data_IF_014807940274
#
_entry.id   IF_014807940274
#
_cell.length_a   1.000
_cell.length_b   1.000
_cell.length_c   1.000
_cell.angle_alpha   90.00
_cell.angle_beta   90.00
_cell.angle_gamma   90.00
#
_symmetry.space_group_name_H-M   'P 1'
#
loop_
_entity.id
_entity.type
_entity.pdbx_description
1 polymer ?
#
# COMPACT_ATOMS: atom_id res chain seq x y z
N UNK A 1 16.21 18.21 11.51
CA UNK A 1 15.73 18.63 10.17
C UNK A 1 15.42 17.14 10.09
N UNK A 2 14.31 17.12 8.98
CA UNK A 2 14.14 15.36 8.53
C UNK A 2 15.00 15.04 8.24
N UNK A 3 15.19 13.47 8.11
CA UNK A 3 16.09 12.88 7.52
C UNK A 3 15.57 11.26 7.26
N UNK A 4 14.03 11.24 7.26
CA UNK A 4 13.69 10.21 5.76
C UNK A 4 11.69 9.97 7.06
N UNK A 5 11.46 8.69 6.10
CA UNK A 5 10.23 8.66 6.94
C UNK A 5 10.88 7.14 7.75
N UNK A 6 9.84 7.27 9.37
CA UNK A 6 10.33 6.40 9.89
C UNK A 6 9.26 5.20 9.98
N UNK A 7 7.80 5.53 9.81
CA UNK A 7 6.55 4.61 9.61
C UNK A 7 5.99 5.52 8.69
N UNK A 8 4.52 4.56 8.43
CA UNK A 8 3.38 4.92 7.89
C UNK A 8 2.54 4.45 8.31
N UNK A 9 1.35 5.19 9.39
CA UNK A 9 0.00 4.85 10.16
C UNK A 9 -1.01 4.63 9.58
N UNK A 10 -1.29 3.33 9.43
CA UNK A 10 -2.77 2.90 8.50
C UNK A 10 -3.59 2.59 9.26
N UNK A 11 -4.97 3.49 9.35
CA UNK A 11 -5.97 2.69 10.80
C UNK A 11 -6.67 2.15 9.15
N UNK A 12 -6.73 0.71 9.67
CA UNK A 12 -7.60 -0.16 9.19
C UNK A 12 -9.11 -0.84 9.73
N UNK A 13 -9.89 -0.64 8.63
CA UNK A 13 -11.47 -1.32 9.68
C UNK A 13 -11.82 -2.27 10.25
N UNK A 14 -10.31 -3.31 9.70
CA UNK A 14 -10.56 -4.53 9.90
C UNK A 14 -9.25 -5.12 9.51
N UNK A 15 -8.50 -5.15 11.24
CA UNK A 15 -6.85 -5.03 11.30
C UNK A 15 -6.20 -6.22 10.61
N UNK A 16 -7.01 -7.55 10.61
CA UNK A 16 -6.36 -8.95 10.56
C UNK A 16 -6.46 -9.07 9.05
N UNK A 17 -7.54 -8.21 8.51
CA UNK A 17 -7.68 -8.43 6.86
C UNK A 17 -6.46 -7.40 6.18
N UNK A 18 -6.46 -6.59 6.39
CA UNK A 18 -5.15 -5.46 6.28
C UNK A 18 -4.05 -5.93 6.56
N UNK A 19 -3.73 -6.73 8.02
CA UNK A 19 -2.68 -7.20 7.76
C UNK A 19 -2.22 -8.46 7.02
N UNK A 20 -2.90 -8.90 6.60
CA UNK A 20 -2.86 -10.08 5.51
C UNK A 20 -2.89 -9.50 4.38
N UNK A 21 -3.27 -8.27 3.82
CA UNK A 21 -3.12 -8.02 2.59
C UNK A 21 -1.69 -7.63 2.61
N UNK A 22 -0.98 -6.69 3.15
CA UNK A 22 0.01 -6.15 3.46
C UNK A 22 1.49 -7.54 3.71
N UNK A 23 1.17 -8.41 4.23
CA UNK A 23 1.65 -9.60 4.11
C UNK A 23 1.91 -10.51 2.69
N UNK A 24 0.98 -10.53 2.17
CA UNK A 24 1.43 -10.69 0.98
C UNK A 24 1.91 -9.79 -0.22
N UNK A 25 2.04 -8.22 0.20
CA UNK A 25 3.15 -7.60 -0.70
C UNK A 25 4.44 -7.96 -0.57
N UNK A 26 4.59 -9.10 0.82
CA UNK A 26 5.77 -9.15 1.28
C UNK A 26 6.50 -8.54 2.67
N UNK A 27 5.36 -7.96 3.25
CA UNK A 27 5.52 -7.25 5.00
C UNK A 27 5.54 -8.38 5.58
N UNK A 28 6.48 -8.33 6.66
CA UNK A 28 6.03 -9.37 7.39
C UNK A 28 6.17 -8.61 9.00
N UNK A 29 5.53 -9.10 10.24
CA UNK A 29 5.10 -8.62 11.61
C UNK A 29 6.57 -7.97 12.12
N UNK A 30 7.06 -7.53 12.34
CA UNK A 30 8.10 -6.68 13.35
C UNK A 30 7.92 -6.85 14.69
N UNK A 31 6.97 -6.24 15.13
CA UNK A 31 6.49 -6.24 16.70
C UNK A 31 4.63 -5.49 16.51
N UNK A 32 4.25 -6.77 17.64
CA UNK A 32 3.04 -6.99 17.80
C UNK A 32 2.33 -5.40 19.19
N UNK A 33 1.56 -4.95 18.86
CA UNK A 33 1.33 -4.08 20.04
C UNK A 33 -0.28 -4.33 20.77
N UNK A 34 -0.92 -4.07 21.50
CA UNK A 34 -2.57 -3.88 21.88
C UNK A 34 -3.40 -3.69 20.76
N UNK A 35 -2.88 -3.07 20.25
CA UNK A 35 -3.98 -2.06 19.20
C UNK A 35 -3.43 -2.14 17.97
N UNK A 36 -2.46 -2.96 17.53
CA UNK A 36 -1.90 -2.45 16.06
C UNK A 36 -0.22 -3.34 15.52
N UNK A 37 -0.09 -3.34 14.83
CA UNK A 37 1.02 -4.24 14.26
C UNK A 37 1.80 -3.36 13.65
N UNK A 38 3.44 -3.14 13.85
CA UNK A 38 4.04 -2.82 13.07
C UNK A 38 4.63 -4.07 12.12
N UNK A 39 4.31 -3.69 10.42
CA UNK A 39 4.65 -4.55 9.78
C UNK A 39 5.95 -3.98 9.26
N UNK A 40 7.24 -4.74 8.66
CA UNK A 40 8.50 -4.82 7.77
C UNK A 40 8.10 -4.69 6.20
N UNK A 41 8.93 -4.21 5.48
CA UNK A 41 9.52 -5.19 4.36
C UNK A 41 10.67 -4.11 3.76
N UNK A 42 12.06 -4.79 3.72
CA UNK A 42 13.19 -3.63 3.34
C UNK A 42 13.33 -2.82 4.20
N UNK A 43 13.35 -1.48 3.91
CA UNK A 43 13.62 -0.33 4.52
C UNK A 43 12.07 0.54 5.33
N UNK A 44 11.11 -0.11 4.44
CA UNK A 44 10.15 0.51 4.17
C UNK A 44 9.22 -0.28 6.33
N UNK A 45 8.50 1.05 7.09
CA UNK A 45 7.52 0.18 8.04
C UNK A 45 6.24 0.48 7.79
N UNK A 46 5.28 0.13 7.85
CA UNK A 46 3.85 0.20 8.45
C UNK A 46 3.56 -0.01 9.54
N UNK A 47 2.98 0.91 10.39
CA UNK A 47 2.01 0.51 11.75
C UNK A 47 0.54 0.49 11.36
N UNK A 48 -0.07 -0.40 11.54
CA UNK A 48 -1.16 -0.55 11.60
C UNK A 48 -1.96 -0.82 12.38
N UNK A 49 -3.02 0.09 12.54
CA UNK A 49 -3.55 -0.53 13.99
C UNK A 49 -5.87 -0.14 13.59
N UNK A 50 -6.47 -0.76 14.83
CA UNK A 50 -7.98 -0.81 14.37
C UNK A 50 -8.07 0.53 14.58
N UNK A 51 -9.18 1.10 13.54
CA UNK A 51 -10.32 1.47 13.60
C UNK A 51 -11.21 1.83 14.55
N UNK A 52 -11.49 2.89 15.87
CA UNK A 52 -12.07 2.44 16.74
C UNK A 52 -13.65 3.23 16.94
N UNK A 53 -13.95 3.54 14.84
CA UNK A 53 -15.30 3.82 14.90
C UNK A 53 -15.20 2.57 13.35
N UNK A 54 -15.90 1.68 13.56
CA UNK A 54 -16.39 0.72 12.09
C UNK A 54 -17.28 1.35 11.06
N UNK A 55 -17.63 1.99 11.72
CA UNK A 55 -18.94 3.13 10.97
C UNK A 55 -18.25 4.42 9.87
N UNK A 56 -17.27 4.83 10.38
CA UNK A 56 -16.02 5.86 10.06
C UNK A 56 -15.99 5.71 8.21
N UNK A 57 -16.68 6.15 7.32
CA UNK A 57 -15.99 6.72 6.15
C UNK A 57 -14.75 6.67 5.39
N UNK A 58 -14.01 5.96 5.03
CA UNK A 58 -12.72 6.59 4.48
C UNK A 58 -12.69 7.76 3.27
N UNK A 59 -12.19 8.44 3.02
CA UNK A 59 -11.90 9.11 2.04
C UNK A 59 -11.62 8.45 1.09
N UNK A 60 -12.71 7.94 0.06
CA UNK A 60 -12.44 7.67 -1.57
C UNK A 60 -11.63 8.68 -2.19
N UNK A 61 -10.72 7.58 -2.84
CA UNK A 61 -9.60 8.35 -3.90
C UNK A 61 -9.93 7.42 -4.92
N UNK A 62 -9.70 7.54 -6.06
CA UNK A 62 -9.39 6.68 -7.29
C UNK A 62 -8.13 6.75 -8.02
N UNK A 63 -7.82 5.82 -8.07
CA UNK A 63 -6.50 5.60 -9.06
C UNK A 63 -6.38 6.20 -10.10
N UNK A 64 -5.38 7.27 -10.00
CA UNK A 64 -5.08 7.98 -11.12
C UNK A 64 -4.70 9.24 -10.52
N UNK A 65 -3.63 10.19 -10.97
CA UNK A 65 -2.98 11.59 -9.98
C UNK A 65 -3.65 12.66 -10.01
N UNK A 66 -4.45 12.73 -10.62
CA UNK A 66 -5.06 14.46 -10.90
C UNK A 66 -6.39 14.90 -10.10
N UNK A 67 -7.09 14.02 -9.93
CA UNK A 67 -8.26 14.01 -9.77
C UNK A 67 -8.99 13.60 -7.86
N UNK A 68 -7.86 13.86 -7.47
CA UNK A 68 -7.95 13.38 -6.23
C UNK A 68 -8.06 14.41 -5.59
N UNK A 69 -9.30 14.61 -4.06
CA UNK A 69 -9.25 15.62 -3.03
C UNK A 69 -7.64 16.04 -2.42
N UNK A 70 -7.35 17.15 -2.14
CA UNK A 70 -5.97 16.86 -1.35
C UNK A 70 -5.74 16.52 -0.46
N UNK A 71 -4.81 16.51 -0.04
CA UNK A 71 -4.14 15.21 1.48
C UNK A 71 -3.57 14.12 0.75
N UNK A 72 -2.95 13.34 1.29
CA UNK A 72 -1.49 11.89 1.17
C UNK A 72 -2.49 11.32 0.03
N UNK A 73 -2.63 11.05 -1.51
CA UNK A 73 -2.93 10.80 -2.75
C UNK A 73 -2.50 8.75 -2.58
N UNK A 74 -1.28 8.84 -2.38
CA UNK A 74 -1.26 7.47 -2.74
C UNK A 74 0.53 6.84 -1.95
N UNK A 75 0.64 5.91 -1.72
CA UNK A 75 2.01 5.13 -1.31
C UNK A 75 2.43 4.67 -2.74
N UNK A 76 3.58 4.80 -2.65
CA UNK A 76 4.40 3.78 -4.50
C UNK A 76 5.45 3.02 -3.46
N UNK A 77 5.43 1.63 -3.08
CA UNK A 77 6.42 1.10 -3.17
C UNK A 77 7.30 0.42 -4.28
N UNK A 78 8.41 0.55 -3.70
CA UNK A 78 9.89 0.50 -4.92
C UNK A 78 9.86 -1.04 -5.11
N UNK A 79 9.70 -1.48 -6.47
CA UNK A 79 10.14 -3.02 -6.55
C UNK A 79 11.21 -3.01 -7.73
N UNK A 80 11.63 -4.47 -7.65
CA UNK A 80 12.85 -4.94 -8.65
C UNK A 80 12.23 -5.25 -9.40
N UNK A 81 11.45 -6.11 -9.90
CA UNK A 81 10.55 -6.43 -10.97
C UNK A 81 8.68 -6.21 -10.86
N UNK A 82 8.51 -5.17 -11.54
CA UNK A 82 6.75 -5.03 -11.35
C UNK A 82 6.19 -6.12 -12.11
N UNK A 83 6.59 -6.40 -13.19
CA UNK A 83 5.62 -7.20 -13.85
C UNK A 83 6.06 -9.03 -13.45
N UNK A 84 6.64 -9.34 -12.67
CA UNK A 84 6.82 -10.68 -12.47
C UNK A 84 5.56 -10.53 -11.15
N UNK A 85 5.82 -9.67 -10.26
CA UNK A 85 5.00 -9.34 -8.69
C UNK A 85 3.62 -8.73 -9.14
N UNK A 86 2.75 -8.35 -10.14
CA UNK A 86 1.74 -8.36 -10.78
C UNK A 86 1.54 -9.45 -11.40
N UNK A 87 2.16 -10.39 -11.89
CA UNK A 87 1.52 -12.07 -12.40
C UNK A 87 1.45 -13.03 -10.89
N UNK A 88 2.65 -12.55 -10.37
CA UNK A 88 2.50 -13.58 -9.08
C UNK A 88 1.04 -13.03 -7.92
N UNK A 89 0.98 -11.52 -7.83
CA UNK A 89 0.04 -11.43 -6.89
C UNK A 89 -1.47 -11.20 -7.57
N UNK A 90 -1.55 -11.28 -8.76
CA UNK A 90 -2.63 -11.46 -9.49
C UNK A 90 -3.19 -13.00 -9.48
N UNK A 91 -2.22 -14.01 -9.39
CA UNK A 91 -2.38 -15.26 -9.38
C UNK A 91 -2.97 -15.89 -7.64
N UNK A 92 -2.33 -15.00 -6.72
CA UNK A 92 -3.06 -15.06 -5.15
C UNK A 92 -4.41 -14.23 -4.77
N UNK A 93 -5.30 -13.99 -6.10
CA UNK A 93 -6.37 -12.78 -6.02
C UNK A 93 -6.30 -11.42 -5.42
N UNK A 94 -5.08 -10.86 -5.73
CA UNK A 94 -5.00 -9.36 -5.77
C UNK A 94 -5.51 -9.03 -6.87
N UNK A 95 -6.80 -8.02 -6.45
CA UNK A 95 -6.66 -7.05 -8.16
C UNK A 95 -6.28 -5.63 -7.98
N UNK A 96 -5.83 -5.47 -9.30
CA UNK A 96 -4.74 -4.13 -9.91
C UNK A 96 -6.11 -3.58 -10.68
N UNK A 97 -5.45 -2.28 -10.86
CA UNK A 97 -6.31 -0.93 -11.37
C UNK A 97 -6.07 -1.72 -12.92
N UNK A 98 -5.28 -1.95 -13.44
CA UNK A 98 -4.97 -2.26 -14.69
C UNK A 98 -3.19 -2.82 -15.12
N UNK A 99 -2.89 -2.72 -16.23
CA UNK A 99 -1.70 -4.26 -16.08
C UNK A 99 -0.56 -2.86 -15.88
N UNK A 100 0.61 -3.64 -15.44
CA UNK A 100 1.83 -2.43 -15.51
C UNK A 100 2.11 -1.82 -16.95
N UNK A 101 2.38 -0.27 -15.96
CA UNK A 101 2.64 0.96 -17.66
C UNK A 101 3.69 1.72 -17.77
N UNK A 102 4.57 1.73 -18.70
CA UNK A 102 5.48 2.78 -18.46
C UNK A 102 5.27 4.06 -18.43
N UNK A 103 6.07 4.39 -17.40
CA UNK A 103 5.56 6.54 -17.10
C UNK A 103 6.79 6.94 -18.06
N UNK A 104 6.60 8.48 -18.57
CA UNK A 104 7.07 9.46 -19.10
C UNK A 104 8.38 9.47 -18.17
N UNK A 105 8.19 9.48 -17.07
CA UNK A 105 9.81 10.27 -15.72
C UNK A 105 10.39 8.93 -15.69
N UNK A 106 10.25 7.58 -16.40
CA UNK A 106 11.70 6.79 -15.84
C UNK A 106 10.83 5.40 -15.14
N UNK A 107 9.78 5.33 -15.03
CA UNK A 107 9.03 3.87 -14.33
C UNK A 107 8.35 3.04 -14.92
N UNK A 108 8.45 2.12 -14.39
CA UNK A 108 6.85 0.99 -14.65
C UNK A 108 6.37 1.09 -13.37
N UNK A 109 5.11 1.30 -13.58
CA UNK A 109 4.51 1.31 -12.28
C UNK A 109 3.21 0.75 -12.51
N UNK A 110 2.03 -0.01 -11.95
CA UNK A 110 1.26 -0.65 -11.55
C UNK A 110 0.12 -0.21 -10.23
N UNK A 111 -0.77 0.26 -10.31
CA UNK A 111 -1.59 0.62 -9.39
C UNK A 111 -2.88 -0.74 -8.53
N UNK A 112 -3.07 -0.89 -6.85
CA UNK A 112 -4.05 -1.35 -6.31
C UNK A 112 -4.59 -0.83 -5.21
N UNK A 113 -5.66 -1.26 -4.94
CA UNK A 113 -5.72 -0.48 -3.28
C UNK A 113 -6.13 -1.67 -2.39
N UNK A 114 -5.65 -0.93 -0.76
CA UNK A 114 -5.63 -1.81 -0.05
C UNK A 114 -7.14 -1.64 0.48
N UNK A 115 -7.53 -3.10 1.37
CA UNK A 115 -8.51 -3.20 1.94
C UNK A 115 -9.52 -2.02 2.40
N UNK A 116 -9.06 -1.13 2.77
CA UNK A 116 -9.60 -0.03 3.02
C UNK A 116 -10.08 1.18 2.25
N UNK A 117 -9.28 0.90 0.96
CA UNK A 117 -9.43 2.09 -0.48
C UNK A 117 -7.98 2.88 -0.30
N UNK A 118 -7.17 2.56 0.11
CA UNK A 118 -6.10 3.21 -0.30
C UNK A 118 -5.25 3.19 -1.32
N UNK A 119 -4.76 4.18 -1.77
CA UNK A 119 -4.28 3.76 -3.70
C UNK A 119 -2.87 3.42 -2.74
N UNK A 120 -2.26 2.21 -3.99
CA UNK A 120 -0.85 2.13 -3.77
C UNK A 120 -0.68 1.86 -5.22
N UNK A 121 0.93 1.66 -4.98
CA UNK A 121 1.78 1.55 -6.87
C UNK A 121 2.48 1.02 -5.94
N UNK A 122 3.03 -0.22 -6.97
CA UNK A 122 4.29 -0.64 -7.30
C UNK A 122 4.90 -0.64 -8.03
N UNK A 123 6.29 0.51 -7.65
CA UNK A 123 7.14 1.28 -8.80
C UNK A 123 8.49 0.85 -9.08
N UNK A 124 8.57 0.38 -10.14
CA UNK A 124 9.75 0.02 -10.94
C UNK A 124 11.06 1.03 -11.54
N UNK A 125 11.77 1.16 -11.05
CA UNK A 125 12.75 2.37 -12.06
C UNK A 125 13.55 1.52 -13.02
N UNK A 126 13.22 2.31 -14.34
CA UNK A 126 13.66 2.31 -15.47
C UNK A 126 14.92 2.49 -15.81
#
# INVERSE_FOLDING_TARGET
>A
MVRGIDNIGICASDLARSVAFYETLGFSEAYCYDRGVMLAAGTVQLFLFGAQWADAMPVVRELGLFDNPPGIDHISFAVSDVDALYSELGKAGVVFGGPPEDQPWGARIVGLKDPDGNNLYLLQRL
#
